data_IF_711215100303
#
_entry.id   IF_711215100303
#
_cell.length_a   1.000
_cell.length_b   1.000
_cell.length_c   1.000
_cell.angle_alpha   90.00
_cell.angle_beta   90.00
_cell.angle_gamma   90.00
#
_symmetry.space_group_name_H-M   'P 1'
#
loop_
_entity.id
_entity.type
_entity.pdbx_description
1 polymer ?
#
# COMPACT_ATOMS: atom_id res chain seq x y z
N UNK A 1 -11.44 -3.59 15.32
CA UNK A 1 -10.12 -4.22 14.28
C UNK A 1 -10.58 -4.54 12.65
N UNK A 2 -9.72 -3.95 11.37
CA UNK A 2 -10.03 -3.83 10.40
C UNK A 2 -9.60 -5.15 9.65
N UNK A 3 -10.48 -5.96 9.34
CA UNK A 3 -9.31 -7.01 8.25
C UNK A 3 -9.19 -7.07 7.09
N UNK A 4 -9.68 -5.75 6.67
CA UNK A 4 -9.69 -5.23 5.34
C UNK A 4 -7.81 -5.27 4.93
N UNK A 5 -7.65 -4.07 5.68
CA UNK A 5 -6.07 -3.47 5.91
C UNK A 5 -5.31 -4.27 6.12
N UNK A 6 -5.87 -5.22 6.88
CA UNK A 6 -4.43 -6.24 7.44
C UNK A 6 -3.89 -7.61 6.53
N UNK A 7 -5.15 -7.48 5.48
CA UNK A 7 -4.99 -8.67 4.13
C UNK A 7 -3.40 -8.26 3.21
N UNK A 8 -2.93 -8.61 3.23
CA UNK A 8 -1.32 -8.78 2.59
C UNK A 8 -1.60 -9.03 1.29
N UNK A 9 -1.92 -7.93 0.23
CA UNK A 9 -1.44 -7.87 -1.40
C UNK A 9 -0.70 -8.69 -1.96
N UNK A 10 -0.78 -10.13 -2.61
CA UNK A 10 0.30 -10.27 -3.16
C UNK A 10 0.34 -9.87 -4.80
N UNK A 11 1.38 -9.62 -4.99
CA UNK A 11 1.80 -9.13 -6.46
C UNK A 11 2.34 -10.07 -7.15
N UNK A 12 1.53 -9.97 -8.54
CA UNK A 12 1.79 -11.04 -9.83
C UNK A 12 3.28 -10.48 -10.27
N UNK A 13 3.94 -11.79 -10.97
CA UNK A 13 5.07 -11.83 -11.72
C UNK A 13 4.48 -10.84 -12.70
N UNK A 14 5.61 -9.71 -13.20
CA UNK A 14 5.29 -8.45 -14.30
C UNK A 14 4.94 -7.36 -13.70
N UNK A 15 4.95 -6.82 -12.49
CA UNK A 15 4.24 -6.09 -12.25
C UNK A 15 5.54 -5.57 -11.46
N UNK A 16 5.83 -4.19 -11.70
CA UNK A 16 6.81 -3.22 -11.18
C UNK A 16 6.26 -2.46 -10.33
N UNK A 17 6.52 -2.22 -8.93
CA UNK A 17 6.35 -1.21 -7.57
C UNK A 17 7.37 -0.32 -7.25
N UNK A 18 7.12 1.26 -7.61
CA UNK A 18 8.02 1.90 -6.51
C UNK A 18 7.12 2.84 -5.92
N UNK A 19 7.67 2.64 -4.72
CA UNK A 19 6.96 3.32 -3.28
C UNK A 19 7.82 4.45 -3.44
N UNK A 20 7.49 5.51 -2.99
CA UNK A 20 8.36 6.58 -2.47
C UNK A 20 7.32 7.28 -1.05
N UNK A 21 7.59 7.33 -0.26
CA UNK A 21 7.19 7.08 1.32
C UNK A 21 5.36 7.01 1.21
N UNK A 22 4.83 7.71 0.38
CA UNK A 22 3.26 7.61 0.53
C UNK A 22 2.59 7.13 -1.03
N UNK A 23 3.61 7.73 -2.10
CA UNK A 23 3.39 7.85 -3.03
C UNK A 23 3.05 6.05 -3.42
N UNK A 24 2.52 5.64 -4.15
CA UNK A 24 2.51 4.09 -4.62
C UNK A 24 2.81 4.50 -6.20
N UNK A 25 3.63 3.93 -6.72
CA UNK A 25 3.33 3.64 -8.41
C UNK A 25 3.61 2.31 -8.83
N UNK A 26 2.42 1.88 -9.60
CA UNK A 26 2.24 0.71 -10.18
C UNK A 26 2.18 0.48 -11.55
N UNK A 27 3.25 -0.12 -12.04
CA UNK A 27 3.92 -0.48 -13.62
C UNK A 27 3.01 -1.73 -13.77
N UNK A 28 2.30 -2.13 -14.97
CA UNK A 28 2.26 -3.17 -15.53
C UNK A 28 1.94 -2.95 -17.10
N UNK A 29 1.50 -4.60 -17.54
CA UNK A 29 1.03 -4.81 -19.23
C UNK A 29 0.12 -3.48 -19.84
N UNK A 30 -1.03 -2.96 -18.98
CA UNK A 30 -1.70 -2.36 -19.09
C UNK A 30 -1.67 -0.61 -19.04
N UNK A 31 -0.70 -0.39 -18.51
CA UNK A 31 -0.40 0.89 -17.77
C UNK A 31 0.56 1.02 -16.71
N UNK A 32 0.45 2.37 -16.37
CA UNK A 32 0.69 2.49 -15.18
C UNK A 32 -0.06 3.58 -14.33
N UNK A 33 -0.22 3.25 -12.77
CA UNK A 33 -1.37 3.84 -11.79
C UNK A 33 -0.31 4.39 -11.03
N UNK A 34 -0.13 5.78 -10.35
CA UNK A 34 0.00 6.58 -9.54
C UNK A 34 -1.05 6.90 -8.33
N UNK A 35 -0.50 6.56 -7.26
CA UNK A 35 -2.01 7.25 -6.03
C UNK A 35 -0.79 7.60 -5.11
N UNK A 36 -1.35 8.44 -4.13
CA UNK A 36 -0.51 9.45 -3.26
C UNK A 36 -1.66 8.28 -1.90
N UNK A 37 -0.85 7.51 -0.79
CA UNK A 37 -1.94 7.42 0.27
C UNK A 37 -1.87 8.79 1.22
N UNK A 38 -2.76 8.29 1.93
CA UNK A 38 -3.17 9.30 3.58
C UNK A 38 -1.69 9.37 4.33
N UNK A 39 -1.30 10.22 5.19
CA UNK A 39 -0.47 10.08 6.02
C UNK A 39 -0.16 9.02 7.02
N UNK A 40 -1.52 9.18 7.61
CA UNK A 40 -2.04 8.10 8.32
C UNK A 40 -1.90 6.75 8.29
N UNK A 41 -1.08 6.18 6.95
CA UNK A 41 -0.94 5.21 6.55
C UNK A 41 0.23 4.76 6.09
N UNK A 42 1.12 3.39 6.46
CA UNK A 42 2.07 3.04 6.16
C UNK A 42 2.43 2.04 5.46
N UNK A 43 2.73 2.11 4.02
CA UNK A 43 2.65 1.16 3.06
C UNK A 43 4.12 0.43 3.16
N UNK A 44 3.66 -1.02 3.15
CA UNK A 44 5.44 -1.77 2.95
C UNK A 44 5.63 -2.39 1.71
N UNK A 45 6.46 -2.75 1.31
CA UNK A 45 6.37 -3.80 0.32
C UNK A 45 7.50 -4.58 0.39
N UNK A 46 7.16 -5.97 1.13
CA UNK A 46 8.61 -6.86 1.22
C UNK A 46 7.81 -8.67 1.09
N UNK A 47 8.81 -9.17 0.66
CA UNK A 47 8.43 -10.56 -0.25
C UNK A 47 7.10 -10.48 -1.25
N UNK A 48 7.22 -9.59 -2.49
CA UNK A 48 6.14 -9.48 -3.60
C UNK A 48 4.82 -9.77 -2.56
N UNK A 49 4.38 -8.93 -1.40
CA UNK A 49 3.54 -8.36 -1.03
C UNK A 49 3.42 -6.88 -0.80
N UNK A 50 2.24 -6.10 -1.04
CA UNK A 50 2.22 -4.83 -0.15
C UNK A 50 1.17 -4.97 1.43
N UNK A 51 1.71 -4.77 2.21
CA UNK A 51 1.33 -4.75 3.28
C UNK A 51 0.84 -3.55 3.69
N UNK A 52 -0.40 -3.01 4.43
CA UNK A 52 -0.64 -1.66 5.11
C UNK A 52 -0.63 -1.84 6.46
N UNK A 53 -0.47 -0.97 7.21
CA UNK A 53 -0.45 -0.43 8.26
C UNK A 53 -0.53 0.81 9.14
N UNK A 54 -0.93 1.01 10.06
CA UNK A 54 -1.35 2.46 10.19
C UNK A 54 -0.07 3.10 11.30
N UNK A 55 0.22 4.28 11.10
CA UNK A 55 1.19 5.43 11.70
C UNK A 55 0.75 5.19 13.07
N UNK A 56 1.52 5.98 14.31
CA UNK A 56 0.57 6.35 15.15
C UNK A 56 0.73 7.65 15.40
N UNK A 57 -0.61 8.23 16.02
CA UNK A 57 -0.71 9.12 16.09
C UNK A 57 -2.24 10.06 15.18
N UNK A 58 -2.46 8.89 14.49
CA UNK A 58 -3.76 9.21 13.77
C UNK A 58 -5.00 8.61 14.46
N UNK A 59 -5.76 9.20 14.87
CA UNK A 59 -7.30 7.98 15.28
C UNK A 59 -8.34 8.30 14.16
N UNK A 60 -8.78 6.70 13.91
CA UNK A 60 -9.33 5.98 12.84
C UNK A 60 -8.62 5.55 11.93
N UNK A 61 -7.36 5.74 11.86
CA UNK A 61 -6.16 5.52 10.41
C UNK A 61 -6.66 3.97 10.37
N UNK A 62 -7.06 2.91 11.02
CA UNK A 62 -7.62 1.86 10.36
C UNK A 62 -8.69 1.92 8.48
N UNK A 63 -9.07 2.88 9.15
CA UNK A 63 -10.63 3.13 7.85
C UNK A 63 -9.89 3.48 6.45
N UNK A 64 -8.87 3.96 6.72
CA UNK A 64 -7.70 4.75 5.78
C UNK A 64 -6.42 4.13 4.77
N UNK A 65 -6.79 3.18 5.95
CA UNK A 65 -5.61 2.04 5.71
C UNK A 65 -6.13 0.74 4.96
#
# INVERSE_FOLDING_TARGET
>A
MSRVAKRPILIPKDIKIELNLQSISIKGKYGHLSRIVHDAVEVKYENDQIIFSVRSGFPDAWAQA
#
